data_IF_718844279462
#
_entry.id   IF_718844279462
#
_cell.length_a   1.000
_cell.length_b   1.000
_cell.length_c   1.000
_cell.angle_alpha   90.00
_cell.angle_beta   90.00
_cell.angle_gamma   90.00
#
_symmetry.space_group_name_H-M   'P 1'
#
loop_
_entity.id
_entity.type
_entity.pdbx_description
1 polymer ?
#
# COMPACT_ATOMS: atom_id res chain seq x y z
N UNK A 1 -62.94 76.61 56.16
CA UNK A 1 -63.46 75.46 57.19
C UNK A 1 -63.09 73.89 56.62
N UNK A 2 -62.42 72.91 56.68
CA UNK A 2 -62.61 71.49 56.46
C UNK A 2 -62.11 71.01 54.61
N UNK A 3 -60.97 70.51 54.81
CA UNK A 3 -60.53 69.93 53.64
C UNK A 3 -60.85 68.71 53.16
N UNK A 4 -60.20 67.85 52.50
CA UNK A 4 -60.78 66.55 51.81
C UNK A 4 -60.90 66.69 50.78
N UNK A 5 -60.64 65.64 49.21
CA UNK A 5 -59.79 65.13 49.46
C UNK A 5 -58.88 64.72 48.33
N UNK A 6 -57.83 64.02 48.32
CA UNK A 6 -56.79 63.67 47.34
C UNK A 6 -57.20 63.06 45.72
N UNK A 7 -57.50 63.72 44.80
CA UNK A 7 -58.09 62.57 43.54
C UNK A 7 -56.62 62.08 43.05
N UNK A 8 -56.82 61.09 43.47
CA UNK A 8 -56.08 60.28 42.21
C UNK A 8 -56.54 60.08 41.28
N UNK A 9 -55.74 60.66 40.10
CA UNK A 9 -56.31 60.56 38.46
C UNK A 9 -56.04 58.88 38.06
N UNK A 10 -56.77 58.12 38.49
CA UNK A 10 -55.90 56.60 37.63
C UNK A 10 -56.61 57.47 36.23
N UNK A 11 -55.74 57.47 35.65
CA UNK A 11 -56.12 57.72 34.21
C UNK A 11 -56.04 56.15 33.31
N UNK A 12 -57.23 56.04 32.74
CA UNK A 12 -57.90 54.71 32.32
C UNK A 12 -56.57 54.16 30.93
N UNK A 13 -55.55 53.08 31.71
CA UNK A 13 -54.74 53.35 30.77
C UNK A 13 -55.34 51.24 29.98
N UNK A 14 -56.78 51.22 29.79
CA UNK A 14 -57.21 50.08 29.67
C UNK A 14 -57.21 49.69 27.97
N UNK A 15 -57.22 51.04 27.51
CA UNK A 15 -57.20 51.07 25.95
C UNK A 15 -55.64 51.07 25.10
N UNK A 16 -55.00 51.37 25.18
CA UNK A 16 -53.04 51.14 25.81
C UNK A 16 -52.76 49.93 25.70
N UNK A 17 -52.54 49.61 26.79
CA UNK A 17 -52.81 48.44 26.85
C UNK A 17 -53.10 46.80 26.35
N UNK A 18 -54.18 47.23 25.65
CA UNK A 18 -54.96 46.08 24.50
C UNK A 18 -54.07 46.32 23.51
N UNK A 19 -53.60 47.81 22.97
CA UNK A 19 -52.76 47.69 21.61
C UNK A 19 -51.61 47.54 22.17
N UNK A 20 -51.24 47.66 23.01
CA UNK A 20 -49.19 47.59 23.44
C UNK A 20 -49.25 45.57 23.22
N UNK A 21 -50.73 44.71 24.07
CA UNK A 21 -50.53 43.26 24.18
C UNK A 21 -51.08 43.08 22.58
N UNK A 22 -51.72 43.69 21.84
CA UNK A 22 -52.11 43.13 20.17
C UNK A 22 -50.60 43.62 19.42
N UNK A 23 -50.31 44.71 19.40
CA UNK A 23 -49.00 44.63 18.59
C UNK A 23 -47.74 43.61 19.39
N UNK A 24 -47.64 43.19 20.28
CA UNK A 24 -46.78 41.94 21.10
C UNK A 24 -47.49 40.98 20.55
N UNK A 25 -48.59 40.76 20.39
CA UNK A 25 -49.09 39.46 20.03
C UNK A 25 -48.77 39.10 18.38
N UNK A 26 -49.09 40.26 17.53
CA UNK A 26 -48.66 40.39 16.49
C UNK A 26 -47.00 40.15 15.85
N UNK A 27 -46.06 40.78 16.41
CA UNK A 27 -44.75 40.58 16.78
C UNK A 27 -44.83 39.04 17.44
N UNK A 28 -45.08 38.25 18.16
CA UNK A 28 -44.65 37.24 18.40
C UNK A 28 -45.34 35.76 17.29
N UNK A 29 -46.58 36.56 16.68
CA UNK A 29 -47.24 35.66 15.94
C UNK A 29 -46.26 35.53 14.73
N UNK A 30 -45.56 36.47 14.14
CA UNK A 30 -44.90 36.69 12.98
C UNK A 30 -43.42 36.03 13.02
N UNK A 31 -42.70 35.90 14.56
CA UNK A 31 -41.73 35.36 14.72
C UNK A 31 -42.12 33.87 15.29
N UNK A 32 -43.01 33.41 15.42
CA UNK A 32 -43.41 31.71 15.30
C UNK A 32 -43.84 31.30 14.04
N UNK A 33 -44.12 32.36 13.00
CA UNK A 33 -44.01 31.82 11.53
C UNK A 33 -43.35 31.63 10.84
N UNK A 34 -41.95 32.63 11.14
CA UNK A 34 -40.51 32.68 10.68
C UNK A 34 -40.29 31.88 11.08
N UNK A 35 -39.77 31.45 12.37
CA UNK A 35 -39.32 30.06 13.15
C UNK A 35 -39.83 28.76 12.78
N UNK A 36 -41.11 28.63 12.87
CA UNK A 36 -41.53 27.13 11.94
C UNK A 36 -41.72 27.49 10.48
N UNK A 37 -41.31 27.94 9.62
CA UNK A 37 -40.86 27.95 8.06
C UNK A 37 -39.43 27.89 7.92
N UNK A 38 -38.43 28.49 9.26
CA UNK A 38 -37.20 27.70 9.11
C UNK A 38 -36.98 26.68 9.25
N UNK A 39 -37.50 25.90 10.70
CA UNK A 39 -37.46 24.67 11.12
C UNK A 39 -37.68 23.62 10.03
N UNK A 40 -39.27 24.03 9.16
CA UNK A 40 -39.52 23.07 8.14
C UNK A 40 -38.85 23.59 7.02
N UNK A 41 -37.99 24.32 6.72
CA UNK A 41 -37.00 24.54 5.63
C UNK A 41 -35.55 23.78 5.89
N UNK A 42 -34.98 23.59 6.98
CA UNK A 42 -33.95 23.33 7.47
C UNK A 42 -34.60 21.47 7.73
N UNK A 43 -35.59 21.01 8.15
CA UNK A 43 -36.07 19.77 7.81
C UNK A 43 -36.07 19.10 6.57
N UNK A 44 -36.09 20.21 5.43
CA UNK A 44 -36.44 19.50 4.09
C UNK A 44 -34.82 19.33 3.86
N UNK A 45 -34.06 20.40 4.14
CA UNK A 45 -32.76 20.73 3.22
C UNK A 45 -31.80 19.33 4.40
N UNK A 46 -32.06 18.82 5.68
CA UNK A 46 -31.42 18.09 6.26
C UNK A 46 -31.99 16.63 5.70
N UNK A 47 -33.28 15.95 5.28
CA UNK A 47 -33.71 15.21 4.68
C UNK A 47 -32.93 15.25 3.32
N UNK A 48 -33.31 16.08 3.02
CA UNK A 48 -32.17 15.99 1.02
C UNK A 48 -30.92 15.41 1.34
N UNK A 49 -30.26 16.29 2.00
CA UNK A 49 -28.77 16.11 2.77
C UNK A 49 -29.25 14.87 3.10
N UNK A 50 -29.38 13.97 3.88
CA UNK A 50 -29.17 12.75 4.19
C UNK A 50 -29.18 11.80 3.30
N UNK A 51 -30.66 11.82 2.09
CA UNK A 51 -30.82 11.01 1.10
C UNK A 51 -29.82 11.07 -0.01
N UNK A 52 -29.31 12.32 -0.06
CA UNK A 52 -27.91 12.36 -0.97
C UNK A 52 -26.79 12.07 -0.57
N UNK A 53 -26.80 11.61 0.66
CA UNK A 53 -25.23 11.03 1.08
C UNK A 53 -25.74 9.45 0.93
N UNK A 54 -26.85 9.24 1.64
CA UNK A 54 -26.99 7.33 0.98
C UNK A 54 -26.74 7.32 -0.27
N UNK A 55 -27.15 8.14 -1.31
CA UNK A 55 -27.17 7.79 -2.21
C UNK A 55 -25.72 7.86 -3.16
N UNK A 56 -24.99 8.67 -2.24
CA UNK A 56 -23.08 8.66 -2.50
C UNK A 56 -22.47 7.34 -2.06
N UNK A 57 -23.04 7.53 -0.46
CA UNK A 57 -22.57 5.72 -0.42
C UNK A 57 -22.60 4.29 -1.16
N UNK A 58 -24.29 4.82 -1.77
CA UNK A 58 -24.42 3.58 -2.82
C UNK A 58 -23.65 3.52 -3.93
N UNK A 59 -23.00 4.86 -4.49
CA UNK A 59 -22.25 4.88 -5.34
C UNK A 59 -20.93 4.56 -5.12
N UNK A 60 -20.56 4.95 -4.25
CA UNK A 60 -19.03 4.25 -4.04
C UNK A 60 -18.70 2.91 -3.89
N UNK A 61 -19.40 2.25 -2.81
CA UNK A 61 -19.97 0.76 -2.92
C UNK A 61 -19.91 0.57 -4.42
N UNK A 62 -20.83 1.08 -5.06
CA UNK A 62 -20.63 0.71 -6.56
C UNK A 62 -18.87 0.16 -7.29
N UNK A 63 -18.31 1.64 -6.98
CA UNK A 63 -16.59 1.39 -6.99
C UNK A 63 -16.14 0.43 -6.78
N UNK A 64 -16.41 0.19 -5.15
CA UNK A 64 -15.63 -0.68 -4.57
C UNK A 64 -16.25 -2.33 -4.86
N UNK A 65 -17.26 -2.36 -5.55
CA UNK A 65 -17.43 -3.86 -5.93
C UNK A 65 -16.87 -3.82 -7.68
N UNK A 66 -16.89 -2.91 -8.45
CA UNK A 66 -16.73 -2.77 -9.48
C UNK A 66 -14.70 -3.50 -9.48
N UNK A 67 -14.15 -2.65 -8.50
CA UNK A 67 -12.78 -2.95 -8.35
C UNK A 67 -12.29 -4.66 -8.01
N UNK A 68 -13.33 -4.75 -7.01
CA UNK A 68 -13.05 -6.18 -6.70
C UNK A 68 -13.74 -7.51 -7.56
N UNK A 69 -14.66 -7.06 -8.56
CA UNK A 69 -14.57 -7.72 -9.83
C UNK A 69 -13.55 -7.78 -10.94
N UNK A 70 -12.96 -6.74 -11.48
CA UNK A 70 -12.02 -6.69 -11.66
C UNK A 70 -10.79 -7.40 -11.43
N UNK A 71 -10.37 -7.86 -9.70
CA UNK A 71 -9.33 -8.15 -9.61
C UNK A 71 -10.02 -9.81 -9.84
N UNK A 72 -11.00 -10.19 -9.35
CA UNK A 72 -11.48 -11.75 -9.74
C UNK A 72 -11.37 -12.12 -11.20
N UNK A 73 -11.79 -11.16 -12.08
CA UNK A 73 -11.48 -11.44 -13.53
C UNK A 73 -10.42 -11.52 -14.26
N UNK A 74 -9.07 -11.09 -13.25
CA UNK A 74 -8.19 -10.89 -13.78
C UNK A 74 -7.42 -12.47 -13.05
N UNK A 75 -7.75 -12.88 -11.92
CA UNK A 75 -7.37 -13.44 -11.40
C UNK A 75 -7.93 -15.06 -12.10
N UNK A 76 -8.59 -15.08 -13.06
CA UNK A 76 -9.81 -16.34 -13.70
C UNK A 76 -9.42 -16.13 -15.05
N UNK A 77 -8.89 -15.17 -15.76
CA UNK A 77 -8.28 -15.10 -16.84
C UNK A 77 -6.82 -15.41 -17.11
N UNK A 78 -6.30 -15.87 -16.22
CA UNK A 78 -3.96 -16.23 -15.68
C UNK A 78 -3.77 -14.85 -16.71
N UNK A 79 -4.31 -13.58 -16.12
CA UNK A 79 -3.54 -12.51 -16.18
C UNK A 79 -3.59 -11.77 -18.09
N UNK A 80 -4.13 -12.72 -18.90
CA UNK A 80 -4.14 -12.46 -20.18
C UNK A 80 -4.80 -11.12 -20.85
N UNK A 81 -5.60 -10.07 -19.68
CA UNK A 81 -6.19 -9.52 -20.28
C UNK A 81 -5.38 -8.02 -20.60
N UNK A 82 -5.24 -7.93 -21.89
CA UNK A 82 -4.61 -6.88 -22.42
C UNK A 82 -5.23 -5.91 -22.59
N UNK A 83 -6.75 -6.16 -22.49
CA UNK A 83 -7.83 -4.49 -22.21
C UNK A 83 -8.83 -4.86 -21.26
N UNK A 84 -8.89 -4.15 -20.49
CA UNK A 84 -10.28 -4.46 -19.57
C UNK A 84 -11.28 -4.45 -19.91
N UNK A 85 -12.02 -3.59 -21.10
CA UNK A 85 -12.75 -3.82 -22.49
C UNK A 85 -13.94 -5.05 -22.38
N UNK A 86 -13.14 -6.36 -21.88
CA UNK A 86 -13.86 -7.60 -21.48
C UNK A 86 -14.73 -7.49 -20.24
N UNK A 87 -14.42 -6.94 -19.37
CA UNK A 87 -14.93 -7.00 -17.59
C UNK A 87 -16.56 -7.03 -18.16
N UNK A 88 -17.16 -7.38 -17.76
CA UNK A 88 -18.59 -7.84 -17.73
C UNK A 88 -19.23 -7.45 -16.21
N UNK A 89 -19.45 -5.92 -15.94
CA UNK A 89 -19.75 -5.46 -15.17
C UNK A 89 -21.12 -5.19 -15.22
N UNK A 90 -21.95 -5.55 -15.77
CA UNK A 90 -23.59 -5.97 -15.75
C UNK A 90 -23.89 -6.86 -15.37
N UNK A 91 -24.37 -7.03 -14.13
CA UNK A 91 -25.86 -8.12 -13.85
C UNK A 91 -25.23 -8.24 -12.23
N UNK A 92 -25.86 -7.65 -11.39
CA UNK A 92 -25.77 -8.21 -9.77
C UNK A 92 -26.20 -6.81 -8.86
N UNK A 93 -27.25 -7.46 -7.95
CA UNK A 93 -28.03 -6.57 -7.20
C UNK A 93 -27.20 -6.98 -5.82
N UNK A 94 -25.82 -6.25 -5.15
CA UNK A 94 -25.29 -6.41 -3.79
C UNK A 94 -26.86 -6.19 -2.48
N UNK A 95 -26.90 -6.91 -1.63
CA UNK A 95 -27.86 -6.92 -0.60
C UNK A 95 -27.33 -5.50 0.29
N UNK A 96 -28.20 -4.46 0.67
CA UNK A 96 -27.90 -3.83 0.88
C UNK A 96 -27.90 -2.22 0.37
N UNK A 97 -26.70 -2.39 -0.81
CA UNK A 97 -26.63 -1.18 -1.54
C UNK A 97 -27.38 -1.10 -2.67
N UNK A 98 -27.60 0.17 -3.72
CA UNK A 98 -28.57 -0.17 -4.64
C UNK A 98 -27.43 0.89 -5.69
N UNK A 99 -26.89 0.58 -6.19
CA UNK A 99 -26.00 0.78 -7.55
C UNK A 99 -26.29 0.02 -8.97
N UNK A 100 -25.79 0.75 -9.64
CA UNK A 100 -25.69 0.85 -11.01
C UNK A 100 -24.63 1.08 -11.54
N UNK A 101 -23.89 0.17 -12.72
CA UNK A 101 -22.58 0.60 -13.31
C UNK A 101 -22.78 0.41 -14.67
N UNK A 102 -22.38 1.67 -15.11
CA UNK A 102 -22.33 2.26 -16.89
C UNK A 102 -20.69 2.20 -16.97
N UNK A 103 -20.39 1.63 -18.52
CA UNK A 103 -18.88 2.03 -19.16
C UNK A 103 -18.84 3.59 -19.29
N UNK A 104 -17.72 4.30 -19.29
CA UNK A 104 -17.73 5.55 -19.70
C UNK A 104 -16.66 5.87 -20.65
N UNK A 105 -16.73 6.98 -21.44
CA UNK A 105 -15.27 7.15 -22.24
C UNK A 105 -14.65 7.72 -21.09
N UNK A 106 -13.08 7.22 -21.57
CA UNK A 106 -12.00 7.96 -20.52
C UNK A 106 -11.79 9.29 -20.73
N UNK A 107 -11.35 9.99 -19.81
CA UNK A 107 -11.30 11.30 -19.75
C UNK A 107 -9.70 11.75 -19.12
N UNK A 108 -8.96 10.49 -18.80
CA UNK A 108 -7.51 10.52 -18.13
C UNK A 108 -6.64 10.07 -18.89
N UNK A 109 -5.37 10.94 -19.35
CA UNK A 109 -4.98 10.80 -20.11
C UNK A 109 -3.36 9.84 -20.53
N UNK A 110 -4.41 8.77 -19.13
CA UNK A 110 -3.06 7.75 -19.58
C UNK A 110 -3.16 6.46 -20.69
N UNK A 111 -2.05 6.27 -20.45
CA UNK A 111 -2.45 4.52 -21.63
C UNK A 111 -3.29 3.78 -21.48
N UNK A 112 -4.65 3.53 -22.45
CA UNK A 112 -5.66 2.83 -22.05
C UNK A 112 -6.16 2.68 -20.48
N UNK A 113 -7.25 3.66 -20.12
CA UNK A 113 -7.39 3.47 -18.55
C UNK A 113 -9.02 3.13 -19.26
N UNK A 114 -9.59 1.51 -18.03
CA UNK A 114 -10.78 1.71 -17.97
C UNK A 114 -11.81 2.13 -17.25
N UNK A 115 -12.83 3.24 -17.64
CA UNK A 115 -13.15 4.12 -16.74
C UNK A 115 -14.89 3.70 -17.13
N UNK A 116 -15.58 3.67 -15.52
CA UNK A 116 -16.85 2.98 -15.67
C UNK A 116 -17.18 4.04 -14.62
N UNK A 117 -18.64 4.40 -14.56
CA UNK A 117 -19.51 5.47 -13.60
C UNK A 117 -20.30 4.35 -12.76
N UNK A 118 -20.02 4.43 -11.54
CA UNK A 118 -21.26 4.33 -10.53
C UNK A 118 -22.33 4.95 -10.02
N UNK A 119 -23.53 4.62 -10.01
CA UNK A 119 -25.00 5.41 -10.19
C UNK A 119 -25.56 5.08 -8.95
N UNK A 120 -25.28 5.70 -7.64
CA UNK A 120 -25.61 5.52 -6.47
C UNK A 120 -27.27 5.54 -6.16
N UNK A 121 -28.54 5.03 -5.96
CA UNK A 121 -29.97 5.03 -5.82
C UNK A 121 -30.61 4.93 -4.62
N UNK A 122 -31.14 6.01 -3.97
CA UNK A 122 -32.12 5.92 -3.18
C UNK A 122 -33.44 5.55 -3.78
N UNK A 123 -34.23 4.58 -3.11
CA UNK A 123 -35.78 4.67 -3.54
C UNK A 123 -36.48 5.10 -2.42
N UNK A 124 -37.72 5.50 -2.71
CA UNK A 124 -38.44 6.07 -1.66
C UNK A 124 -39.08 4.63 -1.26
N UNK A 125 -39.78 4.56 -0.23
CA UNK A 125 -40.23 3.41 0.21
C UNK A 125 -41.00 2.12 0.14
N UNK A 126 -41.49 2.78 -1.06
CA UNK A 126 -42.36 1.61 -2.16
C UNK A 126 -41.37 1.15 -2.99
N UNK A 127 -39.77 1.12 -2.85
CA UNK A 127 -38.80 0.20 -3.92
C UNK A 127 -39.23 0.86 -5.37
N UNK A 128 -39.87 1.77 -5.92
CA UNK A 128 -40.44 1.97 -7.69
C UNK A 128 -40.06 3.25 -7.87
N UNK A 129 -39.97 4.13 -6.94
CA UNK A 129 -38.90 5.67 -7.52
C UNK A 129 -37.92 5.99 -6.78
N UNK A 130 -36.77 6.34 -7.42
CA UNK A 130 -35.65 6.89 -6.73
C UNK A 130 -35.57 8.43 -6.92
N UNK A 131 -35.44 8.64 -5.35
CA UNK A 131 -35.91 9.85 -4.33
C UNK A 131 -34.12 10.74 -4.28
N UNK A 132 -33.05 10.24 -4.33
CA UNK A 132 -32.24 10.89 -4.70
C UNK A 132 -30.84 9.56 -5.55
N UNK A 133 -29.72 10.62 -6.22
CA UNK A 133 -29.04 9.56 -7.12
C UNK A 133 -28.13 10.68 -6.76
N UNK A 134 -26.90 9.60 -7.11
CA UNK A 134 -25.42 10.03 -6.79
C UNK A 134 -24.46 9.51 -8.05
N UNK A 135 -23.54 10.06 -8.76
CA UNK A 135 -22.44 9.82 -9.93
C UNK A 135 -21.35 10.18 -9.27
N UNK A 136 -20.56 8.97 -9.31
CA UNK A 136 -18.92 8.55 -9.32
C UNK A 136 -18.69 8.25 -10.42
N UNK A 137 -17.87 8.82 -11.07
CA UNK A 137 -16.96 8.45 -12.19
C UNK A 137 -15.50 7.36 -11.81
N UNK A 138 -14.97 6.28 -11.96
CA UNK A 138 -13.62 6.02 -11.90
C UNK A 138 -13.26 5.18 -12.76
N UNK A 139 -11.68 5.71 -12.62
CA UNK A 139 -10.93 5.13 -13.81
C UNK A 139 -9.66 4.48 -13.80
N UNK A 140 -9.52 3.14 -13.85
CA UNK A 140 -8.49 2.54 -13.89
C UNK A 140 -7.89 2.12 -14.86
N UNK A 141 -6.24 1.68 -14.39
CA UNK A 141 -5.58 0.97 -15.38
C UNK A 141 -4.87 0.30 -15.06
N UNK A 142 -4.41 -0.79 -16.20
CA UNK A 142 -3.94 -2.67 -15.51
C UNK A 142 -2.38 -1.90 -15.85
N UNK A 143 -1.77 -2.52 -14.61
CA UNK A 143 -0.19 -2.60 -14.70
C UNK A 143 0.29 -3.66 -14.00
N UNK A 144 1.35 -4.37 -14.07
CA UNK A 144 2.57 -5.53 -13.47
C UNK A 144 2.68 -5.10 -11.88
N UNK A 145 2.46 -5.91 -11.03
CA UNK A 145 3.08 -5.75 -9.58
C UNK A 145 4.34 -5.87 -10.23
N UNK A 146 5.09 -4.44 -9.39
CA UNK A 146 6.14 -4.16 -9.50
C UNK A 146 6.99 -4.36 -8.08
N UNK A 147 7.37 -5.45 -7.68
CA UNK A 147 8.13 -5.62 -6.18
C UNK A 147 8.91 -4.40 -5.54
N UNK A 148 10.27 -4.26 -6.52
CA UNK A 148 11.04 -3.85 -6.44
C UNK A 148 10.95 -2.06 -7.48
N UNK A 149 10.71 -0.73 -7.65
CA UNK A 149 10.49 0.28 -8.07
C UNK A 149 11.35 1.08 -7.46
N UNK A 150 11.92 1.23 -6.04
CA UNK A 150 12.74 2.01 -5.66
C UNK A 150 14.20 1.26 -4.59
N UNK A 151 14.56 1.98 -4.18
CA UNK A 151 16.05 1.23 -3.29
C UNK A 151 15.26 0.98 -2.06
N UNK A 152 14.51 1.08 -1.82
CA UNK A 152 14.05 0.95 -0.41
C UNK A 152 12.45 1.44 -0.44
N UNK A 153 11.37 0.48 0.08
CA UNK A 153 9.99 0.93 0.63
C UNK A 153 9.73 0.45 1.75
N UNK A 154 9.23 1.45 2.67
CA UNK A 154 9.07 0.92 4.05
C UNK A 154 7.15 1.21 4.27
N UNK A 155 6.61 0.16 4.18
CA UNK A 155 5.05 0.29 4.60
C UNK A 155 5.17 1.24 5.54
N UNK A 156 4.98 1.26 6.73
CA UNK A 156 5.22 1.76 8.40
C UNK A 156 6.49 2.66 8.21
N UNK A 157 7.24 2.99 7.61
CA UNK A 157 8.23 3.91 7.96
C UNK A 157 9.86 3.11 7.40
N UNK A 158 10.62 4.30 6.85
CA UNK A 158 12.31 3.73 7.03
C UNK A 158 12.74 4.71 7.88
N UNK A 159 14.43 3.96 8.35
CA UNK A 159 14.80 3.89 9.05
C UNK A 159 16.47 3.85 8.93
N UNK A 160 17.46 4.95 8.40
CA UNK A 160 18.47 5.40 8.85
C UNK A 160 19.62 5.57 9.43
N UNK A 161 20.20 5.18 10.06
CA UNK A 161 21.10 5.70 11.21
C UNK A 161 22.59 5.14 11.32
N UNK A 162 23.12 5.89 11.85
CA UNK A 162 24.93 5.97 11.22
C UNK A 162 25.17 6.75 10.61
N UNK A 163 25.99 5.89 9.38
CA UNK A 163 26.68 6.53 8.11
C UNK A 163 26.69 5.40 6.55
N UNK A 164 24.92 5.13 6.73
CA UNK A 164 24.60 4.58 5.63
C UNK A 164 24.96 5.33 4.39
N UNK A 165 25.21 4.82 3.27
CA UNK A 165 24.93 5.41 1.82
C UNK A 165 23.78 4.86 1.22
N UNK A 166 23.01 5.28 0.37
CA UNK A 166 21.89 4.89 -0.58
C UNK A 166 22.04 5.30 -1.73
N UNK A 167 23.12 4.73 -2.96
CA UNK A 167 22.49 5.08 -4.21
C UNK A 167 22.38 4.10 -5.31
N UNK A 168 22.31 4.53 -6.53
CA UNK A 168 22.20 3.36 -7.42
C UNK A 168 23.31 2.75 -8.18
N UNK A 169 22.51 1.89 -9.38
CA UNK A 169 23.75 1.71 -10.47
C UNK A 169 22.76 0.91 -11.51
N UNK A 170 22.87 0.39 -12.78
CA UNK A 170 22.00 -0.27 -13.57
C UNK A 170 23.00 -1.70 -13.69
N UNK A 171 22.64 -2.84 -13.32
CA UNK A 171 23.25 -4.19 -13.60
C UNK A 171 23.25 -4.35 -14.82
N UNK A 172 22.01 -3.89 -15.67
CA UNK A 172 21.66 -4.37 -17.17
C UNK A 172 23.15 -3.63 -18.23
N UNK A 173 23.51 -2.62 -17.26
CA UNK A 173 24.51 -1.82 -18.48
C UNK A 173 26.06 -2.08 -17.99
N UNK A 174 25.59 -2.63 -16.85
CA UNK A 174 27.46 -2.97 -16.26
C UNK A 174 27.75 -3.06 -14.86
N UNK A 175 28.99 -3.64 -14.37
CA UNK A 175 28.91 -3.35 -12.96
C UNK A 175 28.88 -2.05 -12.63
N UNK A 176 28.64 -1.93 -11.10
CA UNK A 176 28.96 -0.85 -10.19
C UNK A 176 29.33 0.16 -10.44
N UNK A 177 30.97 -0.04 -10.95
CA UNK A 177 31.88 1.24 -10.84
C UNK A 177 31.35 1.73 -11.93
N UNK A 178 31.00 1.27 -13.44
CA UNK A 178 30.35 1.93 -14.40
C UNK A 178 29.25 2.62 -14.85
N UNK A 179 28.14 2.14 -13.69
CA UNK A 179 26.78 2.32 -14.08
C UNK A 179 26.40 2.91 -13.01
N UNK A 180 27.15 3.06 -11.91
CA UNK A 180 26.55 4.14 -10.81
C UNK A 180 25.72 5.58 -11.07
N UNK A 181 25.06 5.49 -10.33
CA UNK A 181 23.83 6.62 -10.06
C UNK A 181 23.56 7.01 -9.03
N UNK A 182 22.44 7.99 -8.89
CA UNK A 182 22.20 9.09 -7.80
C UNK A 182 21.02 8.55 -7.45
N UNK A 183 20.56 7.60 -8.10
CA UNK A 183 18.78 7.07 -7.96
C UNK A 183 18.50 6.31 -6.88
N UNK A 184 19.12 6.63 -6.10
CA UNK A 184 19.09 5.81 -4.42
C UNK A 184 17.85 5.78 -3.68
N UNK A 185 16.26 6.00 -4.55
CA UNK A 185 15.14 6.73 -4.15
C UNK A 185 14.71 5.86 -2.71
N UNK A 186 14.36 6.31 -1.68
CA UNK A 186 13.70 5.97 -0.58
C UNK A 186 12.26 6.28 -0.55
N UNK A 187 11.03 5.44 -0.15
CA UNK A 187 9.47 5.77 -0.48
C UNK A 187 9.16 5.44 1.35
N UNK A 188 7.94 5.65 1.90
CA UNK A 188 6.96 4.67 2.82
C UNK A 188 5.77 4.92 1.61
N UNK A 189 5.23 4.14 2.51
CA UNK A 189 3.23 3.50 1.54
C UNK A 189 2.01 3.88 2.13
N UNK A 190 2.13 3.48 3.52
CA UNK A 190 0.66 4.08 4.50
C UNK A 190 0.85 5.29 5.19
N UNK A 191 -0.31 5.63 5.62
CA UNK A 191 -0.37 7.22 6.55
C UNK A 191 0.20 7.04 7.54
N UNK A 192 0.65 7.92 7.80
CA UNK A 192 1.66 8.38 8.76
C UNK A 192 3.18 7.59 9.12
N UNK A 193 3.44 7.30 7.65
CA UNK A 193 4.49 6.31 7.32
C UNK A 193 6.10 7.50 7.58
N UNK A 194 6.68 7.79 8.49
CA UNK A 194 7.77 8.87 8.07
C UNK A 194 8.92 7.57 7.39
N UNK A 195 10.10 8.60 6.73
CA UNK A 195 11.38 8.46 6.82
C UNK A 195 12.31 9.29 7.73
N UNK A 196 12.92 8.51 8.49
CA UNK A 196 13.60 9.10 9.57
C UNK A 196 15.13 8.89 9.03
N UNK A 197 16.08 10.13 9.31
CA UNK A 197 17.68 9.83 8.88
C UNK A 197 18.22 10.46 9.79
N UNK A 198 18.94 9.77 10.35
CA UNK A 198 20.08 10.21 11.56
C UNK A 198 21.95 9.97 11.22
N UNK A 199 22.75 10.58 12.30
CA UNK A 199 23.88 10.78 11.97
C UNK A 199 24.26 11.13 10.73
N UNK A 200 25.13 10.60 9.65
CA UNK A 200 25.91 10.78 8.52
C UNK A 200 25.25 10.17 7.54
N UNK A 201 24.24 9.20 7.87
CA UNK A 201 23.44 9.02 6.61
C UNK A 201 23.12 9.46 5.45
N UNK A 202 23.34 9.14 4.30
CA UNK A 202 23.07 9.87 3.12
C UNK A 202 21.90 9.41 2.11
N UNK A 203 21.47 10.20 1.58
CA UNK A 203 20.35 9.35 0.43
C UNK A 203 20.18 9.82 -0.72
N UNK A 204 21.17 9.40 -1.71
CA UNK A 204 21.86 9.59 -3.33
C UNK A 204 20.92 9.36 -4.09
N UNK A 205 19.15 9.85 -4.01
CA UNK A 205 18.30 10.21 -4.46
C UNK A 205 16.87 10.91 -3.85
N UNK A 206 16.04 10.74 -4.23
CA UNK A 206 14.59 11.22 -3.45
C UNK A 206 14.36 10.44 -1.81
N UNK A 207 13.51 11.35 -1.20
CA UNK A 207 12.89 10.68 -0.28
C UNK A 207 11.67 11.34 -0.72
N UNK A 208 10.79 9.96 -0.39
CA UNK A 208 9.00 10.62 -0.58
C UNK A 208 8.60 9.55 0.30
N UNK A 209 8.02 10.33 1.29
CA UNK A 209 6.73 9.92 2.72
C UNK A 209 5.39 10.40 2.37
N UNK A 210 4.94 9.46 2.84
CA UNK A 210 3.10 9.62 2.91
C UNK A 210 2.97 10.15 4.19
N UNK A 211 3.93 10.19 5.47
CA UNK A 211 4.43 10.95 6.54
C UNK A 211 5.32 11.68 5.87
N UNK A 212 5.91 12.17 7.23
CA UNK A 212 6.67 13.45 7.34
C UNK A 212 8.81 12.42 7.06
N UNK A 213 8.99 13.54 6.08
CA UNK A 213 10.47 13.18 5.83
C UNK A 213 11.60 13.99 6.78
N UNK A 214 12.45 13.21 8.22
CA UNK A 214 12.78 13.66 9.31
C UNK A 214 14.49 13.68 8.89
N UNK A 215 14.65 14.53 8.36
CA UNK A 215 16.51 14.43 8.01
C UNK A 215 17.46 15.97 8.53
N UNK A 216 18.67 15.52 8.31
CA UNK A 216 19.84 16.40 8.44
C UNK A 216 19.43 17.31 7.28
N UNK A 217 20.33 18.74 7.34
CA UNK A 217 20.62 19.25 6.01
C UNK A 217 21.37 18.53 4.98
N UNK A 218 21.66 18.50 4.07
CA UNK A 218 21.99 18.06 2.75
C UNK A 218 22.20 16.22 3.10
N UNK A 219 21.57 15.46 4.04
CA UNK A 219 21.20 14.47 3.91
C UNK A 219 20.78 13.47 2.95
N UNK A 220 19.38 14.23 2.28
CA UNK A 220 19.06 13.41 1.08
C UNK A 220 19.45 14.56 -0.37
N UNK A 221 20.15 13.93 -1.41
CA UNK A 221 20.79 15.19 -2.34
C UNK A 221 19.70 15.07 -3.46
N UNK A 222 18.62 14.47 -3.99
CA UNK A 222 17.31 14.25 -4.73
C UNK A 222 16.26 15.40 -4.15
N UNK A 223 15.05 15.20 -4.58
CA UNK A 223 14.07 15.94 -3.51
C UNK A 223 13.13 15.42 -2.29
N UNK A 224 12.91 16.09 -1.59
CA UNK A 224 12.37 15.88 -0.16
C UNK A 224 10.93 16.45 -0.22
N UNK A 225 9.79 15.14 -0.31
CA UNK A 225 8.60 15.67 -0.59
C UNK A 225 7.59 14.47 0.12
N UNK A 226 6.33 14.89 -0.33
CA UNK A 226 4.82 14.17 -0.11
C UNK A 226 4.89 13.06 -0.79
N UNK A 227 4.36 12.09 -0.54
CA UNK A 227 4.00 10.75 -1.48
C UNK A 227 2.27 10.75 -1.26
N UNK A 228 1.48 10.53 -2.23
CA UNK A 228 0.02 9.73 -1.57
C UNK A 228 0.56 8.42 -1.75
N UNK A 229 -0.70 7.82 -0.79
CA UNK A 229 -0.65 6.88 -0.42
C UNK A 229 -0.65 5.47 -1.61
N UNK A 230 -0.10 4.43 -1.01
CA UNK A 230 -0.32 3.46 -2.01
C UNK A 230 -0.05 1.94 -1.11
N UNK A 231 -0.85 0.93 -1.82
CA UNK A 231 -0.94 -0.16 -1.34
C UNK A 231 0.82 -1.09 -1.29
N UNK A 232 0.93 -0.91 0.29
CA UNK A 232 2.65 -1.51 0.40
C UNK A 232 2.63 -3.35 0.12
N UNK A 233 2.14 -3.85 0.12
CA UNK A 233 1.91 -5.17 -0.68
C UNK A 233 1.18 -5.75 -1.87
N UNK A 234 1.46 -5.10 -3.01
CA UNK A 234 0.72 -5.15 -4.05
C UNK A 234 0.44 -6.59 -4.80
N UNK A 235 1.68 -7.47 -4.30
CA UNK A 235 1.80 -8.84 -4.55
C UNK A 235 0.56 -9.98 -4.16
N UNK A 236 0.28 -9.27 -3.03
CA UNK A 236 -0.79 -10.39 -1.62
C UNK A 236 0.09 -11.23 -1.06
N UNK A 237 1.28 -10.83 -0.97
CA UNK A 237 2.42 -11.85 -0.55
C UNK A 237 2.13 -13.19 0.16
N UNK A 238 1.27 -13.28 0.67
CA UNK A 238 0.57 -14.59 1.35
C UNK A 238 -0.34 -15.08 0.31
N UNK A 239 -1.14 -14.76 -0.26
CA UNK A 239 -1.40 -15.64 -1.59
C UNK A 239 -0.42 -16.08 -2.68
N UNK A 240 0.66 -14.78 -3.02
CA UNK A 240 1.67 -14.94 -3.83
C UNK A 240 2.09 -16.33 -3.93
N UNK A 241 2.77 -16.14 -2.56
CA UNK A 241 3.54 -17.69 -1.67
C UNK A 241 2.83 -18.60 -1.93
N UNK A 242 1.56 -18.67 -1.40
CA UNK A 242 0.41 -19.93 -1.78
C UNK A 242 0.55 -20.51 -2.95
N UNK A 243 -0.02 -19.71 -4.04
CA UNK A 243 -0.19 -19.48 -5.28
C UNK A 243 1.00 -20.63 -6.52
N UNK A 244 2.24 -20.24 -5.58
CA UNK A 244 3.48 -20.57 -6.34
C UNK A 244 4.34 -21.51 -5.93
N UNK A 245 3.25 -22.46 -4.85
CA UNK A 245 3.96 -23.34 -3.85
C UNK A 245 3.49 -24.55 -4.84
N UNK A 246 4.88 -25.71 -5.74
CA UNK A 246 4.17 -26.38 -6.14
C UNK A 246 3.83 -27.80 -6.23
N UNK A 247 3.95 -27.88 -4.13
CA UNK A 247 3.76 -28.67 -3.17
C UNK A 247 2.79 -28.53 -1.83
N UNK A 248 1.65 -27.35 -2.77
CA UNK A 248 0.69 -26.79 -1.53
C UNK A 248 0.06 -28.16 -0.13
N UNK A 249 -0.09 -29.40 -0.67
CA UNK A 249 -0.28 -30.85 -0.01
C UNK A 249 0.48 -31.24 1.10
N UNK A 250 1.69 -30.97 0.58
CA UNK A 250 2.89 -31.86 0.83
C UNK A 250 3.34 -30.60 2.23
N UNK A 251 3.95 -31.29 3.63
CA UNK A 251 4.92 -30.59 4.35
C UNK A 251 6.26 -30.77 4.59
N UNK A 252 6.56 -30.13 5.05
CA UNK A 252 8.30 -30.04 4.62
C UNK A 252 8.40 -31.26 5.88
N UNK A 253 9.50 -31.78 5.74
CA UNK A 253 10.49 -32.63 6.80
C UNK A 253 11.28 -32.54 6.74
N UNK A 254 11.76 -32.11 6.13
CA UNK A 254 13.50 -32.31 5.44
C UNK A 254 14.46 -30.97 5.99
N UNK A 255 14.84 -30.81 6.65
CA UNK A 255 15.86 -29.09 7.74
C UNK A 255 16.57 -29.85 6.83
N UNK A 256 17.83 -28.72 6.77
CA UNK A 256 19.02 -28.46 6.05
C UNK A 256 19.89 -28.10 7.25
N UNK A 257 20.82 -28.77 7.89
CA UNK A 257 21.71 -28.19 9.21
C UNK A 257 22.98 -28.11 9.09
N UNK A 258 23.02 -29.59 7.97
CA UNK A 258 24.58 -29.59 7.37
C UNK A 258 24.86 -29.14 6.06
N UNK A 259 26.54 -29.33 5.68
CA UNK A 259 26.66 -29.07 4.74
C UNK A 259 26.00 -29.54 3.37
N UNK A 260 25.31 -29.20 2.33
CA UNK A 260 24.63 -30.21 1.14
C UNK A 260 24.95 -29.28 -0.03
N UNK A 261 24.94 -30.15 -1.33
CA UNK A 261 24.61 -29.31 -2.71
C UNK A 261 23.61 -29.84 -3.01
N UNK A 262 22.46 -28.69 -3.73
CA UNK A 262 21.68 -28.94 -4.46
C UNK A 262 21.75 -28.42 -6.07
N UNK A 263 21.00 -29.70 -6.59
CA UNK A 263 21.48 -29.56 -8.44
C UNK A 263 20.36 -29.17 -8.66
N UNK A 264 20.23 -29.65 -10.16
CA UNK A 264 19.03 -29.36 -10.75
C UNK A 264 18.00 -30.07 -10.77
N UNK A 265 17.61 -31.21 -10.12
CA UNK A 265 16.39 -32.74 -9.95
C UNK A 265 16.66 -32.10 -8.37
N UNK A 266 17.04 -31.87 -7.74
CA UNK A 266 16.22 -31.26 -6.35
C UNK A 266 15.25 -30.10 -6.81
N UNK A 267 15.24 -29.31 -7.57
CA UNK A 267 14.58 -28.16 -8.15
C UNK A 267 13.40 -28.70 -8.37
N UNK A 268 11.75 -27.87 -8.30
CA UNK A 268 11.36 -26.75 -7.12
C UNK A 268 12.12 -27.85 -5.95
N UNK A 269 12.43 -27.07 -4.63
CA UNK A 269 12.52 -28.05 -3.51
C UNK A 269 11.83 -27.32 -2.52
N UNK A 270 10.92 -27.79 -1.31
CA UNK A 270 10.24 -27.80 -0.43
C UNK A 270 10.95 -28.39 0.94
N UNK A 271 11.59 -27.22 1.91
CA UNK A 271 12.51 -27.02 2.83
C UNK A 271 11.61 -27.10 4.28
N UNK A 272 12.12 -27.49 5.14
CA UNK A 272 11.40 -26.82 6.14
C UNK A 272 12.12 -25.94 7.46
N UNK A 273 12.87 -26.47 8.23
CA UNK A 273 14.23 -25.28 8.46
C UNK A 273 15.49 -25.30 7.34
N UNK A 274 15.91 -23.96 7.60
CA UNK A 274 17.36 -23.75 6.96
C UNK A 274 17.98 -23.14 8.23
N UNK A 275 18.98 -23.89 9.19
CA UNK A 275 20.11 -23.78 10.33
C UNK A 275 21.38 -24.07 10.27
N UNK A 276 21.68 -23.25 9.36
CA UNK A 276 23.65 -23.46 9.27
C UNK A 276 24.35 -22.69 10.05
N UNK A 277 25.26 -23.87 10.85
CA UNK A 277 25.84 -23.28 11.90
C UNK A 277 27.44 -23.79 11.71
N UNK A 278 28.27 -23.40 12.48
CA UNK A 278 29.67 -23.47 12.35
C UNK A 278 30.40 -23.16 10.89
N UNK A 279 30.69 -24.10 10.21
CA UNK A 279 31.40 -23.56 8.66
C UNK A 279 30.51 -24.75 7.74
N UNK A 280 29.03 -25.00 7.75
CA UNK A 280 28.61 -25.84 7.59
C UNK A 280 28.19 -24.61 5.86
N UNK A 281 28.17 -25.20 4.85
CA UNK A 281 27.42 -24.86 3.58
C UNK A 281 26.60 -25.48 2.86
N UNK A 282 25.46 -24.73 2.43
CA UNK A 282 24.57 -24.96 1.50
C UNK A 282 24.89 -24.27 -0.20
N UNK A 283 25.16 -25.04 -0.84
CA UNK A 283 25.98 -25.07 -2.32
C UNK A 283 24.67 -25.30 -3.19
N UNK A 284 24.54 -24.20 -4.05
CA UNK A 284 23.66 -24.47 -4.99
C UNK A 284 24.22 -24.59 -6.63
N UNK A 285 24.36 -25.56 -7.18
CA UNK A 285 25.19 -25.17 -8.05
C UNK A 285 25.00 -24.59 -9.37
N UNK A 286 25.82 -24.28 -10.30
CA UNK A 286 25.81 -23.09 -11.10
C UNK A 286 25.06 -23.44 -11.86
N UNK A 287 24.78 -22.82 -13.13
CA UNK A 287 24.20 -23.11 -14.40
C UNK A 287 22.70 -24.02 -14.47
N UNK A 288 21.94 -23.40 -13.33
CA UNK A 288 20.87 -23.98 -13.54
C UNK A 288 19.45 -24.11 -13.93
N UNK A 289 19.93 -22.39 -14.55
CA UNK A 289 18.87 -21.42 -14.83
C UNK A 289 18.00 -20.42 -13.43
N UNK A 290 16.56 -20.92 -14.09
CA UNK A 290 15.62 -20.04 -12.95
C UNK A 290 15.19 -21.48 -11.98
N UNK A 291 15.37 -20.93 -10.89
CA UNK A 291 14.82 -22.47 -9.61
C UNK A 291 14.27 -21.60 -8.33
N UNK A 292 13.58 -22.27 -8.15
CA UNK A 292 12.87 -22.20 -6.82
C UNK A 292 12.43 -22.99 -5.49
N UNK A 293 12.89 -22.13 -4.15
CA UNK A 293 13.35 -23.35 -3.06
C UNK A 293 11.55 -22.36 -2.17
N UNK A 294 11.18 -23.48 -1.46
CA UNK A 294 10.09 -22.66 -0.27
C UNK A 294 10.64 -23.19 0.62
N UNK A 295 10.73 -22.51 1.96
CA UNK A 295 11.07 -22.92 3.30
C UNK A 295 10.03 -22.59 3.99
N UNK A 296 9.46 -23.40 5.02
CA UNK A 296 7.84 -23.61 5.12
C UNK A 296 8.91 -22.92 6.34
N UNK A 297 9.65 -23.24 7.53
CA UNK A 297 9.85 -22.79 8.75
C UNK A 297 11.37 -21.48 8.53
N UNK A 298 12.58 -21.23 9.16
CA UNK A 298 13.47 -20.55 9.47
C UNK A 298 14.58 -21.12 8.55
N UNK A 299 15.18 -19.44 8.52
CA UNK A 299 16.41 -19.62 7.51
C UNK A 299 17.52 -18.59 7.97
N UNK A 300 17.72 -19.62 9.08
CA UNK A 300 19.26 -19.04 10.03
C UNK A 300 20.56 -19.51 9.19
N UNK A 301 21.63 -18.53 8.91
CA UNK A 301 23.11 -18.43 8.73
C UNK A 301 23.73 -17.96 9.60
N UNK A 302 24.10 -18.69 10.57
CA UNK A 302 25.31 -18.29 12.03
C UNK A 302 27.50 -18.30 11.65
N UNK A 303 27.97 -17.93 12.51
CA UNK A 303 28.99 -18.22 12.51
C UNK A 303 30.14 -18.06 11.15
N UNK A 304 30.61 -19.16 10.99
CA UNK A 304 31.23 -19.10 9.31
C UNK A 304 30.50 -19.76 8.02
N UNK A 305 28.94 -20.03 8.47
CA UNK A 305 28.00 -21.10 7.72
C UNK A 305 27.62 -19.71 6.31
N UNK A 306 27.73 -20.71 5.76
CA UNK A 306 27.18 -19.90 4.13
C UNK A 306 26.28 -20.44 3.30
N UNK A 307 25.62 -19.71 2.66
CA UNK A 307 24.43 -20.41 1.70
C UNK A 307 24.94 -19.89 0.38
N UNK A 308 25.77 -20.80 -0.56
CA UNK A 308 26.34 -20.03 -2.10
C UNK A 308 25.51 -20.65 -3.07
N UNK A 309 24.88 -19.70 -3.64
CA UNK A 309 24.41 -19.55 -5.12
C UNK A 309 25.59 -19.57 -6.17
N UNK A 310 25.78 -20.79 -7.07
CA UNK A 310 26.31 -20.33 -8.38
C UNK A 310 26.27 -19.58 -8.84
N UNK A 311 27.05 -18.81 -10.20
CA UNK A 311 27.31 -18.43 -11.39
C UNK A 311 26.29 -19.01 -12.02
N UNK A 312 25.05 -18.33 -13.27
CA UNK A 312 24.48 -19.22 -14.12
C UNK A 312 23.18 -19.39 -13.17
N UNK A 313 22.93 -19.28 -12.09
CA UNK A 313 21.57 -19.83 -11.35
C UNK A 313 21.00 -18.68 -10.68
N UNK A 314 19.17 -18.37 -11.20
CA UNK A 314 18.72 -17.60 -10.70
C UNK A 314 17.34 -18.13 -9.32
N UNK A 315 18.06 -17.75 -8.37
CA UNK A 315 17.18 -18.76 -6.93
C UNK A 315 16.10 -17.17 -6.66
N UNK A 316 14.58 -17.84 -6.57
CA UNK A 316 13.78 -17.57 -6.07
C UNK A 316 13.45 -18.08 -4.28
N UNK A 317 13.50 -17.54 -3.36
CA UNK A 317 12.99 -17.87 -1.88
C UNK A 317 11.57 -17.67 -1.83
N UNK A 318 10.93 -18.56 -1.40
CA UNK A 318 9.99 -18.05 -0.74
C UNK A 318 9.67 -18.33 0.65
N UNK A 319 9.62 -17.81 1.55
CA UNK A 319 9.99 -17.76 2.96
C UNK A 319 8.79 -17.83 3.95
N UNK A 320 8.51 -18.63 5.23
CA UNK A 320 6.91 -18.26 6.05
C UNK A 320 7.88 -17.91 6.94
N UNK A 321 8.94 -18.56 7.38
CA UNK A 321 9.71 -18.04 8.73
C UNK A 321 10.27 -16.82 8.84
N UNK A 322 11.51 -16.93 9.96
CA UNK A 322 12.51 -15.28 10.11
C UNK A 322 13.43 -16.09 9.04
N UNK A 323 14.02 -14.91 8.28
CA UNK A 323 15.05 -15.18 7.97
C UNK A 323 16.28 -14.22 8.65
N UNK A 324 17.44 -14.94 9.07
CA UNK A 324 18.70 -14.49 10.34
C UNK A 324 19.92 -15.17 9.23
N UNK A 325 19.82 -14.27 8.39
CA UNK A 325 21.49 -14.02 7.44
C UNK A 325 22.34 -13.39 8.38
N UNK A 326 23.52 -14.04 9.08
CA UNK A 326 24.70 -13.13 9.91
C UNK A 326 25.97 -13.80 9.45
N UNK A 327 27.17 -13.63 9.33
CA UNK A 327 28.52 -13.92 9.42
C UNK A 327 28.60 -14.08 7.88
N UNK A 328 28.56 -15.11 7.38
CA UNK A 328 29.14 -15.13 5.82
C UNK A 328 27.82 -14.85 5.30
N UNK A 329 26.65 -15.28 5.55
CA UNK A 329 25.25 -14.89 5.24
C UNK A 329 24.92 -15.55 4.08
N UNK A 330 24.11 -15.34 2.72
CA UNK A 330 23.85 -15.57 1.69
C UNK A 330 25.20 -15.36 0.77
N UNK A 331 25.82 -15.89 -0.25
CA UNK A 331 26.61 -15.15 -0.73
C UNK A 331 26.30 -16.12 -2.62
N UNK A 332 25.49 -14.76 -3.00
CA UNK A 332 25.34 -15.05 -5.01
C UNK A 332 26.61 -14.29 -5.28
N UNK A 333 27.10 -15.48 -5.97
CA UNK A 333 28.31 -15.27 -7.32
C UNK A 333 27.82 -14.80 -8.12
N UNK A 334 26.71 -14.40 -8.55
CA UNK A 334 26.19 -13.61 -9.66
C UNK A 334 26.40 -11.95 -9.34
N UNK A 335 26.77 -11.61 -10.28
CA UNK A 335 26.80 -9.76 -10.63
C UNK A 335 25.42 -9.10 -10.21
N UNK A 336 24.27 -9.61 -10.69
CA UNK A 336 23.01 -9.19 -10.95
C UNK A 336 22.27 -9.57 -9.45
N UNK A 337 21.65 -8.45 -8.60
CA UNK A 337 20.63 -8.94 -7.61
C UNK A 337 19.04 -9.73 -8.32
N UNK A 338 19.22 -9.63 -9.73
CA UNK A 338 17.81 -10.30 -10.06
C UNK A 338 17.87 -11.69 -9.90
N UNK A 339 19.26 -12.00 -9.72
CA UNK A 339 19.52 -13.76 -9.88
C UNK A 339 19.47 -14.24 -7.95
N UNK A 340 19.01 -12.97 -7.18
CA UNK A 340 18.60 -13.86 -5.74
C UNK A 340 17.05 -12.91 -5.46
N UNK A 341 16.18 -13.48 -5.45
CA UNK A 341 15.06 -13.16 -4.95
C UNK A 341 14.33 -13.53 -3.59
N UNK A 342 14.12 -12.88 -2.94
CA UNK A 342 13.53 -13.41 -1.69
C UNK A 342 12.12 -12.82 -1.10
N UNK A 343 10.55 -13.76 -1.32
CA UNK A 343 9.49 -13.22 -1.15
C UNK A 343 9.17 -14.13 0.17
N UNK A 344 8.56 -12.80 1.28
CA UNK A 344 8.88 -13.34 2.73
C UNK A 344 7.28 -12.93 2.77
N UNK A 345 6.41 -14.22 3.43
CA UNK A 345 5.01 -14.51 3.53
C UNK A 345 4.92 -13.98 5.62
N UNK A 346 6.53 -13.95 5.79
CA UNK A 346 6.50 -13.66 7.13
C UNK A 346 5.25 -12.34 7.79
N UNK A 347 4.72 -12.53 8.79
CA UNK A 347 3.42 -11.82 9.40
C UNK A 347 4.28 -11.48 10.38
N UNK A 348 5.01 -11.74 11.20
CA UNK A 348 5.41 -11.59 12.68
C UNK A 348 6.04 -9.84 12.75
N UNK A 349 5.60 -9.18 13.92
CA UNK A 349 5.44 -8.20 14.35
C UNK A 349 7.07 -7.94 14.65
N UNK A 350 8.21 -8.20 14.46
CA UNK A 350 9.22 -8.43 14.90
C UNK A 350 10.49 -8.27 13.38
N UNK A 351 11.28 -8.13 14.15
CA UNK A 351 12.69 -8.16 12.45
C UNK A 351 12.26 -9.67 11.86
N UNK A 352 11.41 -9.68 11.67
CA UNK A 352 11.76 -11.09 10.53
C UNK A 352 12.48 -11.26 9.34
N UNK A 353 13.08 -10.33 8.91
CA UNK A 353 14.29 -10.24 8.08
C UNK A 353 15.67 -9.31 8.61
N UNK A 354 16.97 -10.19 9.10
CA UNK A 354 17.41 -9.78 9.05
C UNK A 354 19.15 -9.96 8.17
N UNK A 355 19.63 -9.21 7.50
CA UNK A 355 20.70 -9.18 6.76
C UNK A 355 22.48 -8.86 7.68
N UNK A 356 22.84 -9.24 8.32
CA UNK A 356 23.64 -9.06 8.99
C UNK A 356 25.11 -9.43 8.39
N UNK A 357 26.19 -9.28 8.80
CA UNK A 357 27.54 -9.53 8.82
C UNK A 357 28.37 -8.30 7.94
N UNK A 358 29.34 -8.52 7.32
CA UNK A 358 30.67 -7.41 7.02
C UNK A 358 31.09 -7.83 5.25
N UNK A 359 30.07 -8.90 4.78
CA UNK A 359 29.96 -9.24 3.88
C UNK A 359 28.95 -8.47 2.83
N UNK A 360 29.35 -8.68 1.67
CA UNK A 360 28.19 -8.37 0.59
C UNK A 360 26.69 -9.29 0.44
N UNK A 361 25.72 -8.80 0.37
CA UNK A 361 25.04 -8.84 -0.09
C UNK A 361 24.24 -8.74 -1.54
N UNK A 362 23.72 -9.41 -2.80
CA UNK A 362 23.39 -9.15 -3.82
C UNK A 362 22.37 -9.84 -3.88
N UNK A 363 21.29 -9.36 -4.20
CA UNK A 363 19.87 -9.48 -4.08
C UNK A 363 18.91 -8.52 -3.58
N UNK A 364 16.90 -9.32 -4.01
CA UNK A 364 16.09 -8.59 -3.90
C UNK A 364 15.23 -9.28 -2.62
N UNK A 365 14.62 -8.21 -1.61
CA UNK A 365 13.96 -8.91 -0.60
C UNK A 365 12.66 -8.29 -0.64
N UNK A 366 11.43 -8.75 -0.76
CA UNK A 366 10.18 -8.31 -0.78
C UNK A 366 10.00 -8.96 0.56
N UNK A 367 9.05 -8.44 1.67
CA UNK A 367 8.60 -8.59 3.35
C UNK A 367 7.95 -7.51 3.76
N UNK A 368 6.94 -7.26 2.79
CA UNK A 368 5.74 -6.24 3.01
C UNK A 368 5.11 -6.27 4.77
N UNK A 369 5.02 -7.81 5.17
CA UNK A 369 4.34 -7.60 6.36
C UNK A 369 5.12 -7.80 7.88
N UNK A 370 6.49 -8.03 7.39
CA UNK A 370 7.57 -8.03 8.66
C UNK A 370 8.33 -6.97 8.61
N UNK A 371 9.07 -6.76 9.71
CA UNK A 371 10.32 -5.52 9.68
C UNK A 371 11.41 -5.54 8.98
N UNK A 372 12.26 -5.13 7.71
CA UNK A 372 13.66 -5.76 7.67
C UNK A 372 14.61 -5.07 8.36
N UNK A 373 16.14 -5.73 8.52
CA UNK A 373 17.18 -4.89 9.63
C UNK A 373 18.03 -5.32 8.49
N UNK A 374 18.77 -4.15 8.01
CA UNK A 374 20.22 -4.76 7.87
C UNK A 374 21.36 -4.14 9.24
N UNK A 375 22.08 -4.63 10.06
CA UNK A 375 22.86 -4.24 10.95
C UNK A 375 24.40 -4.78 10.42
N UNK A 376 25.14 -3.57 10.49
CA UNK A 376 26.59 -3.59 10.83
C UNK A 376 27.22 -2.53 10.05
N UNK A 377 28.29 -3.19 8.89
CA UNK A 377 28.53 -1.71 7.47
C UNK A 377 29.37 -3.09 6.55
N UNK A 378 28.19 -4.17 6.09
CA UNK A 378 28.28 -4.94 5.16
C UNK A 378 27.91 -3.95 3.79
N UNK A 379 28.18 -4.59 2.16
CA UNK A 379 27.24 -3.66 1.12
C UNK A 379 26.41 -4.29 0.89
N UNK A 380 25.28 -4.26 -0.04
CA UNK A 380 23.79 -4.00 -0.42
C UNK A 380 24.00 -4.07 -1.84
N UNK A 381 23.48 -4.94 -2.82
CA UNK A 381 23.18 -4.73 -4.21
C UNK A 381 21.83 -5.00 -4.41
N UNK A 382 20.82 -4.16 -4.33
CA UNK A 382 19.64 -5.05 -4.89
C UNK A 382 18.51 -3.75 -4.76
N UNK A 383 17.31 -4.36 -4.10
CA UNK A 383 15.95 -3.49 -3.44
C UNK A 383 15.48 -4.04 -2.16
N UNK A 384 14.98 -3.39 -1.67
CA UNK A 384 14.39 -3.52 -0.36
C UNK A 384 12.37 -3.36 -0.35
N UNK A 385 11.62 -4.04 -0.31
CA UNK A 385 10.65 -3.49 0.19
C UNK A 385 10.03 -4.22 1.81
N UNK A 386 9.35 -3.54 2.57
CA UNK A 386 9.54 -3.68 3.92
C UNK A 386 8.49 -3.54 4.97
N UNK A 387 7.83 -4.13 5.59
CA UNK A 387 6.87 -3.16 6.67
C UNK A 387 7.42 -2.41 7.38
N UNK A 388 8.36 -2.32 8.07
CA UNK A 388 9.43 -1.24 8.39
C UNK A 388 10.81 -1.06 7.70
N UNK A 389 11.56 -0.51 7.27
CA UNK A 389 13.24 -0.61 6.91
C UNK A 389 14.13 -0.41 7.94
N UNK A 390 15.20 -0.94 8.51
CA UNK A 390 16.20 -0.14 9.36
C UNK A 390 17.71 -0.60 9.17
N UNK A 391 17.98 0.66 8.89
CA UNK A 391 20.02 0.27 8.47
C UNK A 391 19.94 0.97 9.85
N UNK A 392 21.12 0.11 10.09
CA UNK A 392 22.32 0.93 10.82
C UNK A 392 23.49 0.77 11.12
N UNK A 393 24.45 1.13 11.09
CA UNK A 393 25.76 1.02 11.20
C UNK A 393 26.20 1.83 10.15
N UNK A 394 27.14 1.52 9.27
CA UNK A 394 28.15 2.27 8.02
C UNK A 394 27.98 1.08 6.82
N UNK A 395 26.79 0.90 6.32
CA UNK A 395 26.04 -0.09 5.04
C UNK A 395 26.53 0.98 3.75
N UNK A 396 26.78 0.04 2.87
CA UNK A 396 26.52 0.86 1.32
C UNK A 396 25.84 0.35 0.92
N UNK A 397 24.49 0.79 0.22
CA UNK A 397 23.53 0.17 0.16
C UNK A 397 23.05 0.72 -1.94
N UNK A 398 23.58 -0.23 -2.57
CA UNK A 398 23.44 0.22 -3.93
C UNK A 398 22.30 -0.02 -5.01
N UNK A 399 21.20 0.77 -5.16
CA UNK A 399 19.95 0.12 -5.79
C UNK A 399 20.59 -0.22 -7.31
N UNK A 400 19.72 -1.71 -7.53
CA UNK A 400 19.73 -1.60 -8.94
C UNK A 400 18.31 -1.59 -9.71
N UNK A 401 18.32 -0.23 -10.63
CA UNK A 401 17.79 0.23 -11.00
C UNK A 401 17.16 -0.78 -12.44
N UNK A 402 18.10 -1.85 -12.51
CA UNK A 402 17.26 -3.06 -13.38
C UNK A 402 15.91 -3.41 -12.54
N UNK A 403 15.69 -3.90 -11.55
CA UNK A 403 14.96 -4.25 -11.13
C UNK A 403 13.76 -3.95 -10.76
N UNK A 404 13.23 -2.56 -11.96
CA UNK A 404 12.10 -1.94 -12.03
C UNK A 404 11.75 -2.36 -12.99
N UNK A 405 12.41 -3.26 -13.82
CA UNK A 405 12.04 -4.30 -15.00
C UNK A 405 11.14 -5.90 -14.81
N UNK A 406 11.81 -5.95 -13.24
CA UNK A 406 10.98 -7.35 -12.80
C UNK A 406 9.47 -6.62 -12.77
N UNK A 407 9.01 -7.76 -13.81
CA UNK A 407 7.21 -7.76 -13.26
C UNK A 407 7.28 -9.37 -13.08
N UNK A 408 6.31 -9.44 -12.46
CA UNK A 408 5.83 -10.92 -12.33
C UNK A 408 4.99 -11.09 -13.15
N UNK A 409 5.40 -11.63 -14.03
CA UNK A 409 4.45 -11.93 -15.12
C UNK A 409 3.05 -12.51 -15.05
N UNK A 410 2.81 -12.84 -14.13
CA UNK A 410 1.20 -13.61 -13.67
C UNK A 410 0.72 -12.81 -12.48
N UNK A 411 1.18 -11.38 -12.44
CA UNK A 411 -0.26 -10.51 -11.40
C UNK A 411 -0.19 -9.51 -11.99
N UNK A 412 -1.14 -9.16 -13.35
CA UNK A 412 -1.84 -8.21 -13.29
C UNK A 412 -2.29 -7.13 -11.81
N UNK A 413 -2.52 -5.85 -11.60
CA UNK A 413 -2.83 -5.36 -11.26
C UNK A 413 -4.05 -4.36 -11.50
N UNK A 414 -4.59 -3.89 -10.67
CA UNK A 414 -5.59 -2.94 -11.45
C UNK A 414 -4.98 -1.31 -10.35
N UNK A 415 -4.29 -0.30 -11.16
CA UNK A 415 -4.33 0.95 -10.19
C UNK A 415 -5.66 1.83 -10.49
N UNK A 416 -6.39 2.51 -9.62
CA UNK A 416 -7.24 3.08 -9.17
C UNK A 416 -6.29 4.86 -9.68
N UNK A 417 -6.84 5.01 -10.74
CA UNK A 417 -6.08 6.38 -11.76
C UNK A 417 -7.13 7.80 -11.55
N UNK A 418 -8.01 7.32 -11.19
CA UNK A 418 -8.92 8.58 -10.92
C UNK A 418 -10.55 8.07 -10.44
N UNK A 419 -10.75 9.48 -9.27
CA UNK A 419 -11.99 9.19 -8.80
C UNK A 419 -12.70 10.38 -8.94
N UNK A 420 -14.25 10.66 -9.25
CA UNK A 420 -14.63 12.12 -8.71
C UNK A 420 -16.21 11.91 -8.75
N UNK A 421 -16.82 12.40 -8.52
CA UNK A 421 -18.30 12.81 -7.66
C UNK A 421 -18.78 13.71 -8.85
N UNK A 422 -19.44 13.08 -9.81
CA UNK A 422 -20.44 13.57 -10.73
C UNK A 422 -21.62 14.74 -10.62
N UNK A 423 -21.51 15.94 -10.67
CA UNK A 423 -23.08 16.73 -10.31
C UNK A 423 -23.41 17.47 -11.52
N UNK A 424 -24.32 16.77 -11.95
CA UNK A 424 -25.25 17.14 -13.07
C UNK A 424 -26.38 18.22 -12.97
#
# INVERSE_FOLDING_TARGET
MLGYDKHSLKHNEKGIAMITVMLMMAIMTALAVTMFNTSYVETLISSNYRTSKEAFFDADAGVQYALARVKAELEATDNSIDDVDGINLQDYTVSGFNFELEAVESWVPDDNPYCFKSIGKVLNPSGHKTVAKSEVEACLVLDYAKPFDNAMTGCEGVKLIGNAVVDSYNSSQGPYAVSKSDNGTVTTTNIDSDIEVTGNAIIKGDALAVGDVNSPEGAVTGNIGEKEEELCDPLDIISYVADNDPFPNDSANNDIKNSQTLDVDDFPIKIGDIDLKGNNTLTIEPDLGHVTMFVEGDLSIGGNANMEIGPGTYLTIYLKGELDSMGNGIVNLNSNPESLQIFSSNSSANDGVKIGGNGTFVGSIYAPLTNVKIPGNGVFYGALRGKTVKINGNPEFHFDESLKNIREADLLVYKLVSWREVFN
#
